data_IF_162328713694
#
_entry.id   IF_162328713694
#
_cell.length_a   1.000
_cell.length_b   1.000
_cell.length_c   1.000
_cell.angle_alpha   90.00
_cell.angle_beta   90.00
_cell.angle_gamma   90.00
#
_symmetry.space_group_name_H-M   'P 1'
#
loop_
_entity.id
_entity.type
_entity.pdbx_description
1 polymer ?
#
# COMPACT_ATOMS: atom_id res chain seq x y z
N UNK A 1 9.42 6.70 -61.87
CA UNK A 1 9.03 7.72 -60.82
C UNK A 1 9.54 7.03 -59.88
N UNK A 2 10.63 6.30 -59.21
CA UNK A 2 11.26 6.65 -57.56
C UNK A 2 10.28 5.17 -57.39
N UNK A 3 10.99 3.81 -56.82
CA UNK A 3 11.17 2.89 -56.29
C UNK A 3 11.28 3.03 -54.44
N UNK A 4 10.97 3.00 -53.68
CA UNK A 4 11.32 2.35 -52.14
C UNK A 4 10.43 1.13 -51.64
N UNK A 5 11.31 0.56 -50.91
CA UNK A 5 10.91 -0.47 -50.51
C UNK A 5 11.66 -0.28 -48.68
N UNK A 6 10.25 -0.59 -47.81
CA UNK A 6 10.78 0.07 -46.22
C UNK A 6 10.71 -0.94 -45.52
N UNK A 7 10.63 -2.11 -44.75
CA UNK A 7 11.35 -2.81 -43.30
C UNK A 7 9.37 -2.16 -42.66
N UNK A 8 9.30 -3.49 -41.95
CA UNK A 8 9.07 -3.94 -40.65
C UNK A 8 9.94 -3.52 -39.76
N UNK A 9 9.66 -2.20 -38.98
CA UNK A 9 10.60 -2.04 -37.67
C UNK A 9 9.86 -1.98 -36.39
N UNK A 10 10.18 -2.56 -35.66
CA UNK A 10 9.22 -3.33 -34.00
C UNK A 10 10.33 -2.40 -33.37
N UNK A 11 10.17 -1.15 -33.57
CA UNK A 11 11.71 -0.47 -32.11
C UNK A 11 10.93 -0.71 -30.88
N UNK A 12 11.37 -1.68 -30.08
CA UNK A 12 11.28 -2.21 -28.94
C UNK A 12 12.24 -0.66 -27.77
N UNK A 13 11.49 0.29 -27.72
CA UNK A 13 11.40 1.29 -26.70
C UNK A 13 11.75 0.68 -24.95
N UNK A 14 13.23 0.44 -24.84
CA UNK A 14 13.96 0.03 -23.25
C UNK A 14 13.25 0.75 -22.36
N UNK A 15 12.19 0.83 -21.70
CA UNK A 15 12.04 1.86 -20.87
C UNK A 15 12.94 1.03 -19.61
N UNK A 16 13.86 2.28 -19.03
CA UNK A 16 14.78 1.63 -18.48
C UNK A 16 13.74 1.57 -16.76
N UNK A 17 13.89 0.49 -16.42
CA UNK A 17 13.26 0.08 -15.15
C UNK A 17 14.15 1.00 -13.74
N UNK A 18 13.43 2.22 -13.21
CA UNK A 18 14.14 2.68 -12.22
C UNK A 18 14.78 2.42 -11.26
N UNK A 19 14.96 0.45 -11.01
CA UNK A 19 15.24 -0.17 -10.44
C UNK A 19 16.80 -0.92 -10.72
N UNK A 20 17.31 -0.88 -12.04
CA UNK A 20 18.52 -1.07 -12.39
C UNK A 20 19.50 -0.35 -12.14
N UNK A 21 20.62 -0.66 -11.53
CA UNK A 21 22.04 -0.61 -11.55
C UNK A 21 22.94 -0.08 -12.53
N UNK A 22 23.57 0.96 -12.73
CA UNK A 22 24.34 1.27 -13.80
C UNK A 22 25.65 0.06 -14.49
N UNK A 23 25.98 -0.86 -13.93
CA UNK A 23 26.93 -1.99 -14.22
C UNK A 23 26.11 -3.10 -15.32
N UNK A 24 25.18 -2.78 -16.24
CA UNK A 24 24.69 -3.87 -16.71
C UNK A 24 24.62 -3.75 -17.95
N UNK A 25 25.25 -2.55 -18.68
CA UNK A 25 25.78 -2.07 -19.69
C UNK A 25 27.04 -2.48 -20.20
N UNK A 26 27.62 -2.82 -19.17
CA UNK A 26 29.27 -3.29 -19.80
C UNK A 26 29.48 -4.41 -20.28
N UNK A 27 28.61 -5.42 -20.73
CA UNK A 27 28.94 -6.80 -20.84
C UNK A 27 28.75 -7.08 -22.46
N UNK A 28 29.98 -6.61 -23.70
CA UNK A 28 29.89 -6.87 -24.57
C UNK A 28 30.23 -8.07 -24.81
N UNK A 29 28.97 -8.86 -25.80
CA UNK A 29 29.05 -10.44 -25.95
C UNK A 29 29.98 -10.85 -26.95
N UNK A 30 31.24 -11.47 -27.28
CA UNK A 30 31.94 -12.07 -28.29
C UNK A 30 31.18 -12.80 -29.23
N UNK A 31 31.47 -12.27 -30.46
CA UNK A 31 30.72 -13.10 -31.49
C UNK A 31 30.56 -14.60 -31.59
N UNK A 32 30.35 -15.69 -31.81
CA UNK A 32 31.10 -16.97 -31.85
C UNK A 32 30.64 -17.61 -32.94
N UNK A 33 30.08 -16.81 -33.96
CA UNK A 33 29.65 -17.38 -35.51
C UNK A 33 30.60 -16.55 -36.16
N UNK A 34 32.03 -16.61 -37.18
CA UNK A 34 32.13 -16.78 -38.39
C UNK A 34 32.11 -17.54 -38.99
N UNK A 35 31.08 -16.87 -40.85
CA UNK A 35 30.81 -18.22 -41.03
C UNK A 35 31.95 -18.61 -42.27
N UNK A 36 31.87 -19.86 -42.46
CA UNK A 36 32.24 -20.50 -43.95
C UNK A 36 31.48 -21.36 -44.70
N UNK A 37 31.46 -21.77 -45.84
CA UNK A 37 30.64 -22.34 -46.80
C UNK A 37 31.29 -23.89 -46.68
N UNK A 38 30.95 -24.76 -47.14
CA UNK A 38 31.36 -25.83 -47.25
C UNK A 38 32.15 -25.85 -48.94
N UNK A 39 33.07 -26.47 -49.03
CA UNK A 39 33.26 -26.66 -50.79
C UNK A 39 33.39 -28.48 -50.51
N UNK A 40 32.91 -29.27 -51.49
CA UNK A 40 32.73 -30.73 -51.60
C UNK A 40 34.46 -31.33 -52.39
N UNK A 41 34.01 -32.79 -51.99
CA UNK A 41 34.75 -33.41 -52.74
C UNK A 41 36.00 -34.51 -52.26
N UNK A 42 35.31 -35.82 -52.73
CA UNK A 42 36.33 -37.16 -53.26
C UNK A 42 37.34 -37.88 -51.63
N UNK A 43 36.86 -39.02 -52.00
CA UNK A 43 37.55 -40.36 -51.04
C UNK A 43 38.67 -40.96 -51.94
N UNK A 44 39.39 -41.52 -50.97
CA UNK A 44 40.08 -42.84 -51.37
C UNK A 44 40.80 -43.45 -49.61
N UNK A 45 40.37 -44.47 -49.04
CA UNK A 45 40.96 -45.22 -48.10
C UNK A 45 42.44 -45.87 -47.91
N UNK A 46 42.88 -45.59 -46.98
CA UNK A 46 44.67 -46.85 -46.19
C UNK A 46 43.97 -46.48 -44.73
N UNK A 47 44.54 -48.01 -44.58
CA UNK A 47 44.73 -48.96 -43.18
C UNK A 47 45.35 -48.13 -42.26
N UNK A 48 45.03 -48.48 -40.73
CA UNK A 48 45.87 -48.72 -39.64
C UNK A 48 46.48 -47.93 -38.77
N UNK A 49 46.28 -48.08 -37.31
CA UNK A 49 46.90 -47.28 -36.37
C UNK A 49 48.00 -46.01 -36.00
N UNK A 50 47.32 -45.05 -35.79
CA UNK A 50 47.90 -44.20 -34.50
C UNK A 50 46.53 -43.38 -34.13
N UNK A 51 45.91 -43.56 -32.91
CA UNK A 51 45.01 -42.60 -32.52
C UNK A 51 46.29 -41.31 -32.12
N UNK A 52 46.25 -40.18 -32.91
CA UNK A 52 47.26 -39.38 -32.36
C UNK A 52 46.55 -38.31 -31.08
N UNK A 53 46.84 -38.82 -29.84
CA UNK A 53 46.81 -38.20 -29.12
C UNK A 53 47.27 -36.54 -29.25
N UNK A 54 45.91 -35.68 -29.87
CA UNK A 54 47.06 -34.36 -29.82
C UNK A 54 47.17 -34.03 -27.94
N UNK A 55 48.62 -33.93 -27.63
CA UNK A 55 49.09 -33.74 -26.51
C UNK A 55 48.59 -32.23 -26.43
N UNK A 56 47.11 -32.13 -25.81
CA UNK A 56 47.19 -30.81 -24.92
C UNK A 56 47.43 -30.45 -24.26
N UNK A 57 48.74 -29.81 -23.91
CA UNK A 57 49.39 -29.42 -22.75
C UNK A 57 49.23 -29.01 -22.02
N UNK A 58 49.51 -29.49 -20.67
CA UNK A 58 48.52 -29.59 -19.44
C UNK A 58 47.70 -28.23 -19.67
N UNK A 59 46.49 -28.34 -19.43
CA UNK A 59 45.84 -27.78 -18.37
C UNK A 59 45.21 -27.86 -17.37
N UNK A 60 46.21 -27.05 -16.77
CA UNK A 60 46.26 -26.81 -15.18
C UNK A 60 44.88 -26.65 -15.06
N UNK A 61 44.44 -27.78 -14.07
CA UNK A 61 42.78 -27.78 -13.14
C UNK A 61 42.84 -26.48 -12.60
N UNK A 62 42.84 -25.13 -13.10
CA UNK A 62 41.58 -24.35 -12.18
C UNK A 62 41.07 -24.34 -11.60
N UNK A 63 40.84 -25.25 -10.22
CA UNK A 63 39.44 -25.19 -9.78
C UNK A 63 38.38 -24.13 -10.20
N UNK A 64 37.71 -24.17 -11.52
CA UNK A 64 36.51 -23.30 -11.96
C UNK A 64 35.73 -22.60 -10.58
N UNK A 65 36.29 -21.68 -9.83
CA UNK A 65 35.02 -21.24 -8.94
C UNK A 65 33.65 -20.71 -9.93
N UNK A 66 32.89 -21.47 -10.50
CA UNK A 66 31.61 -21.44 -10.89
C UNK A 66 31.21 -20.38 -9.33
N UNK A 67 31.62 -19.07 -9.66
CA UNK A 67 30.62 -17.96 -8.84
C UNK A 67 29.18 -18.15 -9.59
N UNK A 68 28.42 -18.98 -9.22
CA UNK A 68 27.10 -18.75 -9.84
C UNK A 68 26.78 -17.48 -9.22
N UNK A 69 26.49 -16.57 -9.73
CA UNK A 69 26.02 -15.37 -9.48
C UNK A 69 24.66 -15.04 -8.39
N UNK A 70 24.29 -16.13 -8.81
CA UNK A 70 22.84 -16.49 -7.63
C UNK A 70 22.89 -17.32 -6.48
N UNK A 71 24.09 -17.76 -6.40
CA UNK A 71 24.64 -18.80 -5.24
C UNK A 71 25.25 -16.98 -4.00
N UNK A 72 26.08 -16.50 -4.71
CA UNK A 72 26.45 -15.00 -3.83
C UNK A 72 25.22 -14.57 -3.42
N UNK A 73 23.55 -13.73 -4.37
CA UNK A 73 23.37 -13.44 -3.68
C UNK A 73 21.81 -14.26 -3.10
N UNK A 74 21.95 -15.64 -2.57
CA UNK A 74 20.67 -16.03 -1.88
C UNK A 74 21.36 -16.73 -1.04
N UNK A 75 22.21 -17.55 -0.74
CA UNK A 75 22.77 -17.82 0.13
C UNK A 75 24.23 -17.31 1.04
N UNK A 76 24.32 -18.01 2.25
CA UNK A 76 25.18 -17.22 3.64
C UNK A 76 24.36 -16.37 3.84
N UNK A 77 23.26 -16.16 4.09
CA UNK A 77 22.40 -14.67 4.18
C UNK A 77 21.16 -15.01 4.83
N UNK A 78 20.52 -14.24 5.60
CA UNK A 78 19.18 -14.24 5.99
C UNK A 78 18.39 -13.33 5.52
N UNK A 79 17.29 -13.73 4.80
CA UNK A 79 16.08 -13.39 4.18
C UNK A 79 14.91 -12.69 4.87
N UNK A 80 14.42 -11.73 4.95
CA UNK A 80 13.29 -11.66 5.22
C UNK A 80 12.17 -11.00 4.06
N UNK A 81 11.17 -11.82 4.03
CA UNK A 81 9.61 -11.56 3.07
C UNK A 81 8.76 -10.95 3.75
N UNK A 82 7.71 -10.09 3.17
CA UNK A 82 8.42 -9.20 2.68
C UNK A 82 9.58 -8.25 3.30
N UNK A 83 10.35 -7.68 2.64
CA UNK A 83 11.37 -6.71 3.01
C UNK A 83 10.40 -5.37 3.45
N UNK A 84 9.69 -4.79 3.04
CA UNK A 84 8.57 -3.40 3.39
C UNK A 84 7.30 -3.91 2.89
N UNK A 85 6.53 -3.10 4.25
CA UNK A 85 5.60 -3.49 3.63
C UNK A 85 4.55 -1.61 3.85
N UNK A 86 3.75 -1.34 3.33
CA UNK A 86 3.14 -0.36 3.29
C UNK A 86 1.78 -0.54 3.76
N UNK A 87 1.37 -0.03 4.27
CA UNK A 87 0.18 -0.47 5.58
C UNK A 87 -1.12 0.33 4.71
N UNK A 88 -0.30 1.67 4.12
CA UNK A 88 -1.55 2.80 3.65
C UNK A 88 -1.96 3.41 4.84
N UNK A 89 -3.55 3.51 5.02
CA UNK A 89 -4.56 4.20 5.81
C UNK A 89 -4.68 3.14 6.59
N UNK A 90 -4.21 2.97 8.31
CA UNK A 90 -4.64 2.39 9.15
C UNK A 90 -5.85 3.09 9.61
N UNK A 91 -6.77 2.12 9.45
CA UNK A 91 -8.12 2.61 10.35
C UNK A 91 -8.91 1.60 11.20
N UNK A 92 -8.21 0.03 11.40
CA UNK A 92 -8.29 -0.88 11.70
C UNK A 92 -6.75 -1.86 12.23
N UNK A 93 -7.09 -3.03 13.22
CA UNK A 93 -5.93 -3.25 12.94
C UNK A 93 -5.54 -4.29 11.48
N UNK A 94 -4.43 -4.15 11.67
CA UNK A 94 -3.68 -4.80 10.11
C UNK A 94 -2.85 -5.68 10.79
N UNK A 95 -2.63 -7.09 10.29
CA UNK A 95 -1.40 -7.83 10.34
C UNK A 95 -1.27 -8.25 9.12
N UNK A 96 0.13 -8.39 9.32
CA UNK A 96 1.11 -8.79 8.16
C UNK A 96 2.07 -10.28 8.48
N UNK A 97 1.92 -11.16 7.78
CA UNK A 97 3.12 -12.40 7.60
C UNK A 97 4.37 -11.52 7.43
N UNK A 98 5.47 -12.00 8.43
CA UNK A 98 6.64 -11.65 7.87
C UNK A 98 7.79 -13.02 7.98
N UNK A 99 7.97 -13.52 7.03
CA UNK A 99 8.82 -15.18 6.36
C UNK A 99 10.64 -14.54 6.91
N UNK A 100 10.91 -15.03 8.11
CA UNK A 100 12.47 -14.86 8.40
C UNK A 100 12.86 -16.88 7.65
N UNK A 101 14.01 -16.04 6.78
CA UNK A 101 14.44 -17.16 6.11
C UNK A 101 16.24 -17.45 6.00
N UNK A 102 16.63 -18.84 6.82
CA UNK A 102 17.99 -18.58 7.05
C UNK A 102 18.64 -19.52 5.75
N UNK A 103 19.30 -18.48 4.74
CA UNK A 103 19.57 -19.03 3.58
C UNK A 103 21.23 -19.59 3.92
N UNK A 104 21.66 -19.83 5.35
CA UNK A 104 23.07 -20.66 5.14
C UNK A 104 22.72 -22.07 5.08
N UNK A 105 23.42 -22.69 4.05
CA UNK A 105 23.58 -23.94 3.46
C UNK A 105 23.36 -25.02 4.38
N UNK A 106 24.54 -24.69 5.61
CA UNK A 106 25.49 -25.93 6.47
C UNK A 106 25.81 -25.54 8.06
N UNK A 107 25.22 -23.76 7.84
CA UNK A 107 25.04 -23.20 9.36
C UNK A 107 23.62 -23.04 9.97
N UNK A 108 24.05 -23.33 11.08
CA UNK A 108 22.81 -22.87 12.03
C UNK A 108 23.06 -21.46 12.31
N UNK A 109 21.90 -20.74 12.33
CA UNK A 109 21.93 -19.03 12.97
C UNK A 109 20.87 -18.89 14.39
N UNK A 110 21.06 -18.38 14.96
CA UNK A 110 20.88 -18.07 15.92
C UNK A 110 20.47 -16.80 15.94
N UNK A 111 18.88 -16.72 16.10
CA UNK A 111 18.24 -15.28 16.39
C UNK A 111 18.30 -14.90 18.41
N UNK A 112 18.88 -13.54 18.67
CA UNK A 112 19.04 -13.31 19.87
C UNK A 112 18.11 -12.11 20.12
N UNK A 113 17.56 -11.56 19.21
CA UNK A 113 16.44 -10.49 19.78
C UNK A 113 15.89 -9.74 18.32
N UNK A 114 14.56 -9.34 18.70
CA UNK A 114 14.37 -8.94 17.65
C UNK A 114 13.67 -7.35 18.16
N UNK A 115 14.58 -6.48 17.43
CA UNK A 115 14.39 -5.36 17.24
C UNK A 115 13.67 -4.05 17.09
N UNK A 116 12.68 -3.66 17.24
CA UNK A 116 11.55 -2.24 16.90
C UNK A 116 12.30 -1.19 17.49
N UNK A 117 12.54 -0.75 16.37
CA UNK A 117 12.76 0.91 16.08
C UNK A 117 11.78 1.75 15.22
N UNK A 118 11.37 3.39 15.90
CA UNK A 118 10.14 4.16 15.13
C UNK A 118 8.86 4.03 16.21
N UNK A 119 8.03 5.03 15.79
CA UNK A 119 6.81 5.24 16.28
C UNK A 119 5.90 4.46 17.14
N UNK A 120 4.69 4.62 18.50
CA UNK A 120 4.25 3.34 19.25
C UNK A 120 3.02 3.22 18.39
N UNK A 121 2.71 2.07 18.30
CA UNK A 121 1.36 1.19 17.73
C UNK A 121 1.77 0.15 16.55
N UNK A 122 2.81 -0.45 16.60
CA UNK A 122 3.10 -1.57 16.34
C UNK A 122 3.47 -2.31 17.26
N UNK A 123 3.53 -3.75 17.21
CA UNK A 123 3.61 -5.41 17.97
C UNK A 123 4.05 -6.36 16.79
N UNK A 124 5.31 -6.72 17.46
CA UNK A 124 5.50 -8.18 16.47
C UNK A 124 5.19 -9.25 17.42
N UNK A 125 4.32 -10.31 16.95
CA UNK A 125 4.12 -11.38 17.90
C UNK A 125 5.68 -12.14 17.88
N UNK A 126 6.02 -13.08 19.19
CA UNK A 126 7.32 -13.85 18.75
C UNK A 126 6.54 -15.17 19.46
N UNK A 127 6.24 -16.33 18.38
CA UNK A 127 5.65 -17.29 18.92
C UNK A 127 7.09 -18.22 19.46
N UNK A 128 8.31 -18.24 19.24
CA UNK A 128 9.01 -18.88 19.03
C UNK A 128 9.75 -18.55 20.46
N UNK A 129 10.02 -17.28 20.89
CA UNK A 129 10.64 -16.76 21.88
C UNK A 129 12.29 -16.22 21.48
N UNK A 130 12.86 -15.71 22.01
CA UNK A 130 14.43 -15.43 21.94
C UNK A 130 15.46 -15.63 23.16
N UNK A 131 16.77 -16.09 23.03
CA UNK A 131 17.06 -17.07 21.64
C UNK A 131 16.74 -18.08 20.65
N UNK A 132 16.59 -18.05 19.32
CA UNK A 132 15.95 -19.20 18.67
C UNK A 132 17.09 -19.45 17.68
N UNK A 133 17.56 -21.20 17.71
CA UNK A 133 18.00 -21.63 16.05
C UNK A 133 17.33 -21.49 15.24
N UNK A 134 17.83 -21.31 13.91
CA UNK A 134 17.14 -21.48 12.58
C UNK A 134 18.30 -22.93 11.92
N UNK A 135 17.85 -23.93 11.92
CA UNK A 135 18.57 -24.58 11.04
C UNK A 135 18.89 -24.19 9.70
N UNK A 136 19.70 -25.13 9.03
CA UNK A 136 20.21 -24.66 7.82
C UNK A 136 18.89 -24.82 6.77
N UNK A 137 18.88 -23.21 5.87
CA UNK A 137 17.49 -23.59 4.62
C UNK A 137 16.04 -23.59 5.47
N UNK A 138 16.27 -23.40 6.55
CA UNK A 138 15.03 -23.39 7.19
C UNK A 138 14.20 -21.49 7.26
N UNK A 139 12.76 -21.68 7.38
CA UNK A 139 12.49 -20.45 7.43
C UNK A 139 11.30 -20.61 8.97
N UNK A 140 10.88 -19.54 9.38
CA UNK A 140 10.08 -19.12 10.49
C UNK A 140 9.05 -17.67 10.47
N UNK A 141 7.86 -18.24 10.74
CA UNK A 141 6.79 -16.73 10.28
C UNK A 141 6.38 -16.11 11.83
N UNK A 142 6.56 -14.84 11.55
CA UNK A 142 6.65 -13.46 12.20
C UNK A 142 5.10 -13.35 11.83
N UNK A 143 4.38 -12.31 12.71
CA UNK A 143 3.39 -11.64 12.54
C UNK A 143 3.12 -10.32 13.19
N UNK A 144 3.56 -9.09 12.11
CA UNK A 144 3.95 -7.81 12.81
C UNK A 144 2.27 -7.12 12.61
N UNK A 145 1.72 -6.87 13.86
CA UNK A 145 0.64 -6.08 13.77
C UNK A 145 0.46 -5.13 13.86
N UNK A 146 -0.21 -3.99 13.14
CA UNK A 146 -0.52 -2.17 13.04
C UNK A 146 -2.05 -2.33 13.72
N UNK A 147 -1.46 -1.53 15.14
CA UNK A 147 -2.73 -1.22 16.38
C UNK A 147 -3.19 0.29 15.31
N UNK A 148 -4.57 0.17 15.46
CA UNK A 148 -5.49 1.76 14.83
C UNK A 148 -4.73 2.64 16.18
N UNK A 149 -4.59 2.44 17.87
CA UNK A 149 -4.21 3.17 18.53
C UNK A 149 -2.57 2.97 18.21
N UNK A 150 -2.11 4.31 18.20
CA UNK A 150 -0.72 4.64 17.76
C UNK A 150 -0.69 5.83 17.55
N UNK A 151 0.90 5.97 16.89
CA UNK A 151 0.94 7.65 16.20
C UNK A 151 0.05 7.79 15.25
N UNK A 152 0.06 9.32 14.33
CA UNK A 152 -0.29 9.24 13.32
C UNK A 152 0.12 8.85 12.14
N UNK A 153 1.72 8.57 12.19
CA UNK A 153 2.53 7.91 11.14
C UNK A 153 2.76 6.89 11.68
N UNK A 154 3.07 5.96 11.03
CA UNK A 154 3.36 4.33 10.91
C UNK A 154 5.26 4.25 10.17
N UNK A 155 5.86 4.16 10.88
CA UNK A 155 6.97 4.60 10.61
C UNK A 155 8.33 3.91 11.02
N UNK A 156 8.27 2.45 11.11
CA UNK A 156 9.07 1.53 11.72
C UNK A 156 10.05 0.14 11.21
N UNK A 157 10.78 0.38 11.99
CA UNK A 157 11.49 -0.69 11.05
C UNK A 157 12.21 -2.04 12.50
N UNK A 158 11.93 -3.03 11.61
CA UNK A 158 11.75 -4.16 12.86
C UNK A 158 12.96 -5.26 12.39
N UNK A 159 14.03 -5.40 13.01
CA UNK A 159 15.21 -5.64 12.69
C UNK A 159 15.36 -7.45 13.73
N UNK A 160 15.31 -8.64 12.95
CA UNK A 160 16.10 -9.58 13.56
C UNK A 160 17.37 -9.85 13.60
N UNK A 161 18.20 -10.00 14.81
CA UNK A 161 19.42 -9.95 15.78
C UNK A 161 20.19 -11.12 15.42
N UNK A 162 20.51 -11.20 14.11
CA UNK A 162 21.56 -12.88 14.50
C UNK A 162 22.73 -12.09 14.53
N UNK A 163 23.35 -12.90 15.31
CA UNK A 163 24.64 -11.78 15.68
C UNK A 163 25.97 -12.38 14.39
N UNK A 164 26.36 -10.81 14.37
CA UNK A 164 27.35 -10.54 12.88
C UNK A 164 26.52 -10.14 11.72
N UNK A 165 25.33 -10.62 11.61
CA UNK A 165 24.81 -9.90 10.50
C UNK A 165 24.19 -8.98 10.99
N UNK A 166 23.77 -8.21 9.31
CA UNK A 166 23.09 -6.50 9.48
C UNK A 166 21.88 -6.16 8.95
N UNK A 167 21.36 -7.05 7.86
CA UNK A 167 20.34 -7.44 6.86
C UNK A 167 19.48 -7.50 7.20
N UNK A 168 18.57 -8.72 8.26
CA UNK A 168 17.45 -8.98 8.29
C UNK A 168 16.62 -7.77 8.69
N UNK A 169 16.06 -6.94 8.30
CA UNK A 169 14.97 -5.82 8.44
C UNK A 169 14.02 -5.97 7.64
N UNK A 170 12.48 -5.61 8.39
CA UNK A 170 11.32 -5.22 7.79
C UNK A 170 11.05 -3.18 7.92
N UNK A 171 10.50 -2.45 6.99
CA UNK A 171 10.45 -1.25 7.25
C UNK A 171 8.93 -1.68 6.68
N UNK A 172 8.06 -0.88 7.73
CA UNK A 172 6.79 -0.61 7.76
C UNK A 172 6.33 0.76 7.38
N UNK A 173 5.66 1.11 6.69
CA UNK A 173 5.12 2.33 6.33
C UNK A 173 4.01 2.48 6.65
N UNK A 174 2.98 3.59 6.77
CA UNK A 174 1.98 4.25 6.56
C UNK A 174 1.23 5.49 7.46
N UNK A 175 -0.20 5.56 7.28
CA UNK A 175 -0.76 6.53 8.03
C UNK A 175 -2.19 6.11 8.88
N UNK A 176 -2.16 6.47 10.09
CA UNK A 176 -3.55 6.59 10.86
C UNK A 176 -4.45 7.00 10.77
N UNK A 177 -5.45 6.42 10.04
CA UNK A 177 -6.39 7.86 9.66
C UNK A 177 -7.00 7.58 11.03
N UNK A 178 -8.02 8.77 11.48
CA UNK A 178 -9.13 8.75 12.39
C UNK A 178 -9.89 9.14 11.34
N UNK A 179 -11.18 8.52 11.55
CA UNK A 179 -12.20 8.61 10.99
C UNK A 179 -13.20 10.30 11.89
N UNK A 180 -13.79 10.70 11.26
CA UNK A 180 -14.45 11.75 12.78
C UNK A 180 -15.79 11.62 12.04
N UNK A 181 -16.32 10.75 13.21
CA UNK A 181 -17.54 10.01 13.33
C UNK A 181 -18.43 10.92 13.86
N UNK A 182 -18.64 11.77 14.36
CA UNK A 182 -19.79 13.22 14.90
C UNK A 182 -20.40 12.91 13.33
N UNK A 183 -21.98 12.60 13.54
CA UNK A 183 -22.92 13.02 12.60
C UNK A 183 -23.54 14.92 12.61
N UNK A 184 -23.95 15.32 11.62
CA UNK A 184 -23.76 16.36 11.25
C UNK A 184 -25.34 16.64 12.29
N UNK A 185 -25.65 17.80 12.54
CA UNK A 185 -26.69 18.44 13.23
C UNK A 185 -27.99 18.22 11.93
N UNK A 186 -28.80 18.12 11.58
CA UNK A 186 -29.40 17.99 10.62
C UNK A 186 -30.50 19.12 10.73
N UNK A 187 -30.78 19.80 11.67
CA UNK A 187 -31.33 21.10 11.52
C UNK A 187 -30.62 22.33 10.63
N UNK A 188 -29.31 22.39 10.74
CA UNK A 188 -28.57 22.89 9.35
C UNK A 188 -28.54 22.07 8.22
N UNK A 189 -28.28 22.77 7.38
CA UNK A 189 -27.85 21.81 5.68
C UNK A 189 -26.44 21.90 6.08
N UNK A 190 -26.28 20.36 5.22
CA UNK A 190 -24.49 20.05 5.38
C UNK A 190 -24.23 20.50 3.95
N UNK A 191 -23.18 21.40 3.54
CA UNK A 191 -22.56 21.84 2.55
C UNK A 191 -21.48 21.10 1.38
N UNK A 192 -21.84 20.27 0.41
CA UNK A 192 -20.87 20.06 -0.23
C UNK A 192 -20.92 20.44 -1.42
N UNK A 193 -19.61 21.64 -1.26
CA UNK A 193 -18.70 22.47 -2.11
C UNK A 193 -17.90 21.94 -3.28
N UNK A 194 -17.60 22.16 -4.81
CA UNK A 194 -17.01 21.42 -5.45
C UNK A 194 -16.62 22.50 -6.64
N UNK A 195 -15.14 23.01 -6.23
CA UNK A 195 -14.86 24.19 -7.15
C UNK A 195 -13.30 23.86 -7.74
N UNK A 196 -13.89 24.12 -8.98
CA UNK A 196 -13.02 24.02 -10.40
C UNK A 196 -12.10 25.65 -10.55
N UNK A 197 -10.61 25.24 -10.99
CA UNK A 197 -9.52 26.27 -11.09
C UNK A 197 -10.15 26.32 -12.39
N UNK A 198 -10.52 27.55 -12.91
CA UNK A 198 -10.46 27.63 -14.55
C UNK A 198 -10.67 29.10 -14.64
N UNK A 199 -9.35 29.29 -15.69
CA UNK A 199 -9.55 30.42 -16.73
C UNK A 199 -10.58 30.91 -17.33
N UNK A 200 -11.09 31.75 -17.86
CA UNK A 200 -11.83 32.19 -18.79
C UNK A 200 -11.01 33.44 -19.73
N UNK A 201 -10.81 33.38 -20.40
CA UNK A 201 -10.48 34.00 -21.76
C UNK A 201 -11.76 35.12 -22.23
N UNK A 202 -12.11 36.52 -22.82
CA UNK A 202 -12.89 36.28 -23.05
C UNK A 202 -12.23 37.51 -24.38
N UNK A 203 -12.91 37.41 -25.65
CA UNK A 203 -12.49 38.19 -26.95
C UNK A 203 -13.56 39.19 -26.46
N UNK A 204 -12.75 40.39 -27.26
CA UNK A 204 -14.01 41.49 -27.37
C UNK A 204 -14.98 41.14 -28.52
N UNK A 205 -15.04 40.45 -28.83
CA UNK A 205 -16.28 39.67 -29.97
C UNK A 205 -17.39 38.39 -29.21
N UNK A 206 -17.43 38.67 -27.83
CA UNK A 206 -18.15 37.91 -27.28
C UNK A 206 -18.07 36.34 -27.08
N UNK A 207 -16.80 35.79 -27.97
CA UNK A 207 -16.15 34.75 -27.76
C UNK A 207 -15.74 34.45 -26.59
N UNK A 208 -15.35 32.82 -26.15
CA UNK A 208 -14.89 32.51 -24.97
C UNK A 208 -14.12 31.48 -25.08
N UNK A 209 -12.59 31.36 -24.73
CA UNK A 209 -12.07 30.14 -24.49
C UNK A 209 -12.17 29.63 -22.61
N UNK A 210 -12.19 28.31 -22.31
CA UNK A 210 -12.48 28.34 -21.01
C UNK A 210 -11.31 26.96 -21.00
N UNK A 211 -10.29 27.35 -20.20
CA UNK A 211 -8.98 26.53 -19.64
C UNK A 211 -9.16 25.70 -17.92
N UNK A 212 -8.86 24.63 -18.19
CA UNK A 212 -9.32 23.92 -16.81
C UNK A 212 -7.74 24.14 -16.23
N UNK A 213 -7.21 24.72 -15.23
CA UNK A 213 -6.08 24.57 -14.40
C UNK A 213 -5.90 23.68 -13.59
N UNK A 214 -6.85 22.98 -13.18
CA UNK A 214 -6.73 21.75 -12.39
C UNK A 214 -7.83 20.77 -12.81
N UNK A 215 -7.71 19.27 -12.74
CA UNK A 215 -7.62 18.06 -12.80
C UNK A 215 -8.83 17.83 -12.27
N UNK A 216 -8.85 17.49 -11.35
CA UNK A 216 -9.87 17.17 -10.35
C UNK A 216 -10.45 18.88 -9.39
N UNK A 217 -11.46 19.33 -9.05
CA UNK A 217 -12.20 20.21 -8.06
C UNK A 217 -11.40 19.85 -6.48
N UNK A 218 -11.62 21.16 -5.81
CA UNK A 218 -11.32 20.94 -4.66
C UNK A 218 -12.57 20.54 -3.84
N UNK A 219 -12.66 19.91 -3.08
CA UNK A 219 -14.09 19.44 -2.63
C UNK A 219 -13.78 20.29 -1.01
N UNK A 220 -15.26 20.85 -0.87
CA UNK A 220 -15.05 20.79 0.94
C UNK A 220 -16.56 21.22 1.27
N UNK A 221 -16.14 20.10 2.73
CA UNK A 221 -17.96 19.64 3.22
C UNK A 221 -18.05 20.58 4.83
N UNK A 222 -19.20 21.13 4.68
CA UNK A 222 -19.60 22.02 5.99
C UNK A 222 -20.61 21.40 6.74
N UNK A 223 -20.41 21.29 8.17
CA UNK A 223 -21.91 21.09 8.64
C UNK A 223 -21.21 21.33 10.13
N UNK A 224 -22.66 21.45 10.93
CA UNK A 224 -22.46 21.87 12.60
C UNK A 224 -22.30 20.36 12.91
N UNK A 225 -22.38 20.56 14.29
CA UNK A 225 -22.12 19.30 15.22
C UNK A 225 -22.99 19.48 16.39
N UNK A 226 -23.69 19.04 17.16
CA UNK A 226 -24.18 19.06 18.25
C UNK A 226 -23.96 17.91 19.41
N UNK A 227 -23.41 18.14 20.34
CA UNK A 227 -22.84 17.02 21.41
C UNK A 227 -23.67 17.54 22.57
N UNK A 228 -24.40 16.97 23.12
CA UNK A 228 -25.03 16.92 24.13
C UNK A 228 -25.17 16.47 25.75
N UNK A 229 -23.72 15.73 25.24
CA UNK A 229 -23.38 14.94 26.79
C UNK A 229 -21.72 15.43 27.11
N UNK A 230 -21.23 15.69 28.10
CA UNK A 230 -20.18 16.25 28.24
C UNK A 230 -19.24 15.13 27.62
N UNK A 231 -19.11 13.55 27.95
CA UNK A 231 -18.23 12.28 27.07
C UNK A 231 -17.94 13.20 25.74
N UNK A 232 -19.06 13.06 25.16
CA UNK A 232 -19.30 13.97 23.63
C UNK A 232 -18.79 15.03 22.96
N UNK A 233 -18.98 16.03 23.97
CA UNK A 233 -18.18 16.99 23.90
C UNK A 233 -16.24 17.01 23.97
N UNK A 234 -16.58 16.30 25.25
CA UNK A 234 -14.93 16.30 25.57
C UNK A 234 -14.35 15.60 24.17
N UNK A 235 -14.95 14.59 23.57
CA UNK A 235 -14.06 13.62 22.62
C UNK A 235 -14.13 14.42 21.58
N UNK A 236 -15.10 15.42 21.14
CA UNK A 236 -15.37 16.48 20.06
C UNK A 236 -14.03 17.59 20.25
N UNK A 237 -13.72 17.83 21.31
CA UNK A 237 -13.03 18.65 21.33
C UNK A 237 -11.32 18.33 21.65
N UNK A 238 -11.42 16.37 21.51
CA UNK A 238 -9.88 16.26 21.74
C UNK A 238 -9.34 15.85 20.47
N UNK A 239 -10.51 15.51 19.74
CA UNK A 239 -10.30 15.32 18.11
C UNK A 239 -10.24 16.65 17.29
N UNK A 240 -10.79 17.63 17.63
CA UNK A 240 -10.50 19.02 17.45
C UNK A 240 -9.46 19.74 17.49
N UNK A 241 -8.61 19.08 18.54
CA UNK A 241 -7.54 20.23 18.81
C UNK A 241 -6.28 19.22 19.10
N UNK A 242 -6.90 17.68 19.68
CA UNK A 242 -5.67 16.52 19.61
C UNK A 242 -5.20 16.56 18.07
N UNK A 243 -5.96 16.40 17.12
CA UNK A 243 -5.74 15.94 15.73
C UNK A 243 -6.17 16.85 14.69
N UNK A 244 -6.36 18.00 14.58
CA UNK A 244 -6.34 19.24 13.38
C UNK A 244 -5.09 19.56 12.67
N UNK A 245 -3.69 18.69 13.22
CA UNK A 245 -2.73 18.68 12.37
C UNK A 245 -2.61 17.99 11.38
N UNK A 246 -3.28 16.86 11.28
CA UNK A 246 -3.19 15.48 10.59
C UNK A 246 -4.69 15.51 9.65
N UNK A 247 -4.77 14.87 8.84
CA UNK A 247 -5.68 14.56 7.91
C UNK A 247 -6.82 13.22 8.93
N UNK A 248 -8.29 13.74 8.87
CA UNK A 248 -8.76 12.82 8.91
C UNK A 248 -9.73 12.09 8.27
N UNK A 249 -10.24 10.49 8.48
CA UNK A 249 -11.42 10.01 7.71
C UNK A 249 -12.98 10.84 7.98
N UNK A 250 -13.21 11.68 6.42
CA UNK A 250 -14.11 12.82 6.73
C UNK A 250 -15.41 11.26 6.28
N UNK A 251 -16.55 11.70 6.69
CA UNK A 251 -17.76 10.41 6.31
C UNK A 251 -18.57 11.54 5.75
N UNK A 252 -18.57 11.52 4.24
CA UNK A 252 -19.60 12.21 3.11
C UNK A 252 -20.83 11.50 4.19
N UNK A 253 -21.63 12.49 4.57
CA UNK A 253 -22.98 12.27 5.50
C UNK A 253 -23.85 12.57 4.50
N UNK A 254 -23.77 13.29 3.30
CA UNK A 254 -24.85 13.17 2.05
C UNK A 254 -25.11 11.87 1.62
N UNK A 255 -24.15 10.98 1.81
CA UNK A 255 -24.55 9.90 0.96
C UNK A 255 -24.15 8.81 2.23
N UNK A 256 -24.76 8.97 3.33
CA UNK A 256 -25.04 8.09 4.52
C UNK A 256 -26.12 7.09 3.99
N UNK A 257 -25.88 5.82 4.11
CA UNK A 257 -27.35 5.15 3.61
C UNK A 257 -27.19 3.70 5.01
N UNK A 258 -28.66 3.41 5.53
CA UNK A 258 -28.68 2.49 6.49
C UNK A 258 -28.41 1.07 5.56
N UNK A 259 -27.55 0.01 6.87
CA UNK A 259 -27.15 -1.37 6.20
C UNK A 259 -28.78 -1.82 6.39
N UNK A 260 -29.49 -2.43 5.02
CA UNK A 260 -30.76 -2.92 4.65
C UNK A 260 -30.75 -4.60 5.46
N UNK A 261 -29.41 -4.94 5.87
CA UNK A 261 -29.57 -6.37 6.14
C UNK A 261 -28.35 -6.97 7.33
N UNK A 262 -28.50 -7.41 8.34
CA UNK A 262 -27.51 -7.48 9.30
C UNK A 262 -25.76 -8.01 9.07
N UNK A 263 -25.12 -7.47 9.27
CA UNK A 263 -23.42 -8.04 9.07
C UNK A 263 -23.12 -8.55 10.01
N UNK A 264 -22.88 -10.15 9.66
CA UNK A 264 -21.58 -10.90 10.65
C UNK A 264 -20.26 -10.71 10.78
N UNK A 265 -19.61 -10.73 11.79
CA UNK A 265 -18.49 -10.77 12.01
C UNK A 265 -18.18 -11.80 11.06
N UNK A 266 -16.79 -11.52 10.51
CA UNK A 266 -16.41 -12.14 9.48
C UNK A 266 -16.69 -11.86 7.97
N UNK A 267 -17.87 -10.79 7.84
CA UNK A 267 -18.68 -10.71 6.50
C UNK A 267 -17.83 -10.34 5.60
N UNK A 268 -17.45 -10.23 4.45
CA UNK A 268 -17.21 -9.78 2.78
C UNK A 268 -17.97 -8.93 2.17
N UNK A 269 -18.87 -9.25 2.66
CA UNK A 269 -20.26 -8.25 1.94
C UNK A 269 -20.97 -7.33 2.79
N UNK A 270 -21.08 -6.19 2.60
CA UNK A 270 -22.13 -5.06 3.31
C UNK A 270 -23.28 -4.79 2.62
N UNK A 271 -24.75 -5.18 2.75
CA UNK A 271 -25.99 -4.88 1.68
C UNK A 271 -26.23 -3.27 2.52
N UNK A 272 -26.21 -2.81 1.64
CA UNK A 272 -26.68 -1.64 1.96
C UNK A 272 -27.15 -0.98 -0.12
N UNK A 273 -28.03 0.45 0.17
CA UNK A 273 -28.23 1.17 -1.06
C UNK A 273 -27.34 1.77 -1.72
N UNK A 274 -26.40 1.32 -2.90
CA UNK A 274 -25.22 1.78 -3.59
C UNK A 274 -25.59 2.81 -4.55
N UNK A 275 -26.96 3.24 -4.86
CA UNK A 275 -27.70 4.15 -5.78
C UNK A 275 -27.38 5.60 -5.59
N UNK A 276 -26.95 6.09 -6.50
CA UNK A 276 -26.46 7.69 -5.81
C UNK A 276 -26.00 8.15 -5.42
N UNK A 277 -25.11 7.15 -4.97
CA UNK A 277 -24.15 7.37 -3.72
C UNK A 277 -22.23 7.25 -4.11
N UNK A 278 -21.58 8.16 -3.55
CA UNK A 278 -20.07 8.10 -3.82
C UNK A 278 -19.25 7.11 -3.07
N UNK A 279 -20.06 5.81 -3.44
CA UNK A 279 -18.79 4.57 -3.06
C UNK A 279 -18.20 4.09 -4.40
N UNK A 280 -17.08 4.36 -4.49
CA UNK A 280 -15.87 3.44 -5.57
C UNK A 280 -14.95 2.39 -4.87
N UNK A 281 -14.80 0.98 -5.76
CA UNK A 281 -13.81 0.40 -5.30
C UNK A 281 -12.15 0.89 -4.81
N UNK A 282 -11.72 0.59 -3.90
CA UNK A 282 -10.45 1.19 -3.58
C UNK A 282 -10.86 2.42 -2.20
N UNK A 283 -11.78 2.61 -2.27
CA UNK A 283 -11.92 4.18 -1.26
C UNK A 283 -12.58 3.26 -0.22
N UNK A 284 -12.63 4.10 1.38
CA UNK A 284 -12.71 3.67 2.41
C UNK A 284 -14.17 4.06 2.65
N UNK A 285 -14.65 3.35 3.85
CA UNK A 285 -16.35 3.80 3.85
C UNK A 285 -16.26 3.49 5.50
N UNK A 286 -16.90 3.76 6.08
CA UNK A 286 -17.42 3.80 7.51
C UNK A 286 -19.00 2.80 8.31
N UNK A 287 -18.93 2.13 8.63
CA UNK A 287 -20.15 1.53 9.59
C UNK A 287 -19.66 2.40 10.80
N UNK A 288 -21.62 2.80 11.08
CA UNK A 288 -21.22 3.71 12.40
C UNK A 288 -22.50 3.14 13.02
N UNK A 289 -22.98 3.60 14.53
CA UNK A 289 -24.28 3.74 14.78
C UNK A 289 -23.94 4.91 15.79
N UNK A 290 -23.05 4.85 16.41
CA UNK A 290 -22.38 6.29 16.85
C UNK A 290 -21.59 6.99 17.15
N UNK A 291 -20.74 8.15 17.84
CA UNK A 291 -19.66 8.63 17.54
C UNK A 291 -18.00 7.44 18.04
N UNK A 292 -18.48 6.09 19.08
CA UNK A 292 -17.97 5.64 20.17
C UNK A 292 -17.91 4.25 19.01
N UNK A 293 -19.10 3.67 18.97
CA UNK A 293 -19.56 2.94 18.23
C UNK A 293 -19.21 2.58 16.49
N UNK A 294 -17.75 2.46 15.61
CA UNK A 294 -17.85 2.55 14.61
C UNK A 294 -16.96 1.42 14.21
N UNK A 295 -16.70 0.85 12.69
CA UNK A 295 -15.60 0.10 11.80
C UNK A 295 -15.61 0.56 10.60
N UNK A 296 -13.83 0.85 9.99
CA UNK A 296 -14.08 1.35 8.82
C UNK A 296 -13.64 0.29 8.28
N UNK A 297 -13.82 0.53 6.65
CA UNK A 297 -13.24 -0.64 6.01
C UNK A 297 -13.09 -0.42 4.58
N UNK A 298 -12.02 -1.23 3.91
CA UNK A 298 -11.88 -0.75 2.43
C UNK A 298 -13.02 -1.44 1.41
N UNK A 299 -13.40 -0.50 0.68
CA UNK A 299 -14.31 -1.08 -0.24
C UNK A 299 -13.44 -1.96 -1.32
N UNK A 300 -13.74 -3.44 -1.71
CA UNK A 300 -13.02 -3.49 -2.67
C UNK A 300 -13.99 -3.80 -3.73
N UNK A 301 -15.46 -4.08 -4.01
CA UNK A 301 -16.11 -3.53 -5.04
C UNK A 301 -17.32 -3.13 -4.76
N UNK A 302 -18.10 -2.66 -5.85
CA UNK A 302 -19.71 -1.45 -5.62
C UNK A 302 -20.56 -2.58 -6.45
N UNK A 303 -21.82 -2.96 -6.06
CA UNK A 303 -22.68 -3.85 -6.62
C UNK A 303 -23.50 -3.36 -6.36
N UNK A 304 -24.59 -3.42 -6.64
CA UNK A 304 -25.99 -2.60 -6.99
C UNK A 304 -26.54 -3.41 -5.22
N UNK A 305 -27.04 -2.71 -4.63
CA UNK A 305 -27.67 -2.85 -3.13
C UNK A 305 -26.57 -3.63 -1.92
N UNK A 306 -25.58 -3.48 -2.72
CA UNK A 306 -24.05 -3.99 -1.59
C UNK A 306 -22.48 -3.97 -2.11
N UNK A 307 -21.87 -3.59 -1.11
CA UNK A 307 -20.43 -3.46 -1.36
C UNK A 307 -19.71 -4.38 -1.01
N UNK A 308 -18.62 -5.12 -1.45
CA UNK A 308 -17.58 -6.08 -1.46
C UNK A 308 -16.62 -5.76 -0.40
N UNK A 309 -16.19 -5.86 0.49
CA UNK A 309 -15.21 -5.51 1.35
C UNK A 309 -13.62 -5.89 0.80
N UNK A 310 -12.50 -6.00 0.89
CA UNK A 310 -11.36 -5.78 0.59
C UNK A 310 -10.72 -6.45 1.96
N UNK A 311 -11.11 -7.52 2.50
CA UNK A 311 -10.95 -8.57 4.00
C UNK A 311 -12.12 -8.44 4.75
N UNK A 312 -12.52 -8.72 5.97
CA UNK A 312 -13.18 -9.21 6.48
C UNK A 312 -13.98 -8.27 7.57
N UNK A 313 -15.23 -7.51 7.86
CA UNK A 313 -15.50 -7.24 9.05
C UNK A 313 -15.23 -7.78 10.34
N UNK A 314 -14.99 -6.74 11.23
CA UNK A 314 -14.62 -7.78 12.94
C UNK A 314 -14.98 -7.50 13.74
N UNK A 315 -16.78 -6.82 13.30
CA UNK A 315 -17.85 -6.95 14.43
C UNK A 315 -19.14 -7.43 14.14
N UNK A 316 -20.11 -7.45 14.45
CA UNK A 316 -21.43 -7.90 14.16
C UNK A 316 -22.01 -6.48 13.87
N UNK A 317 -22.87 -6.08 13.22
CA UNK A 317 -23.63 -5.38 13.23
C UNK A 317 -25.13 -5.29 12.40
N UNK A 318 -26.01 -4.33 13.70
CA UNK A 318 -27.69 -4.71 13.11
C UNK A 318 -27.91 -4.29 11.83
N UNK A 319 -28.95 -4.60 11.44
CA UNK A 319 -29.77 -3.63 10.35
C UNK A 319 -30.40 -2.56 10.51
N UNK A 320 -30.65 -1.70 9.85
CA UNK A 320 -31.54 -0.09 10.32
C UNK A 320 -30.67 0.59 11.32
N UNK A 321 -30.49 -0.06 12.32
CA UNK A 321 -29.25 0.80 13.15
C UNK A 321 -28.06 1.92 12.20
N UNK A 322 -27.68 0.59 11.50
CA UNK A 322 -25.92 1.13 11.74
C UNK A 322 -25.88 1.64 9.90
N UNK A 323 -25.44 2.95 9.98
CA UNK A 323 -25.05 3.71 8.77
C UNK A 323 -23.36 3.00 8.14
N UNK A 324 -23.87 2.72 6.36
CA UNK A 324 -22.53 2.84 6.07
C UNK A 324 -22.43 4.38 5.27
N UNK A 325 -21.98 4.64 5.36
CA UNK A 325 -20.91 6.38 5.03
C UNK A 325 -19.82 6.23 4.28
N UNK A 326 -19.46 6.83 3.15
CA UNK A 326 -18.40 6.80 2.20
C UNK A 326 -17.44 7.66 3.30
N UNK A 327 -16.22 7.48 3.09
CA UNK A 327 -15.03 8.15 3.72
C UNK A 327 -13.81 9.21 2.56
N UNK A 328 -13.59 10.04 2.71
CA UNK A 328 -12.96 10.43 2.10
C UNK A 328 -11.65 11.40 3.17
N UNK A 329 -10.12 11.50 2.27
CA UNK A 329 -9.37 12.00 3.60
C UNK A 329 -9.87 13.55 3.21
N UNK A 330 -9.41 14.27 4.11
CA UNK A 330 -9.71 15.39 4.21
C UNK A 330 -9.03 16.13 5.83
N UNK A 331 -8.65 17.30 5.59
CA UNK A 331 -8.13 18.39 6.77
C UNK A 331 -9.30 19.02 7.09
N UNK A 332 -9.15 19.16 8.48
CA UNK A 332 -10.36 20.19 8.87
C UNK A 332 -9.57 21.31 9.27
N UNK A 333 -10.50 22.47 8.97
CA UNK A 333 -10.02 24.01 9.02
C UNK A 333 -9.73 24.13 10.00
N UNK A 334 -8.18 24.98 10.40
CA UNK A 334 -7.83 25.48 11.42
C UNK A 334 -8.39 26.53 11.95
N UNK A 335 -9.70 27.27 11.64
CA UNK A 335 -10.41 27.94 12.13
C UNK A 335 -11.99 27.36 12.27
N UNK A 336 -11.91 26.45 13.67
CA UNK A 336 -13.27 25.90 14.09
C UNK A 336 -13.75 26.93 14.97
N UNK A 337 -14.70 27.11 14.57
CA UNK A 337 -16.16 27.92 15.76
C UNK A 337 -16.94 26.74 16.67
N UNK A 338 -16.42 26.92 17.74
CA UNK A 338 -16.85 26.27 19.15
C UNK A 338 -17.70 27.17 19.72
N UNK A 339 -18.96 26.62 20.11
CA UNK A 339 -20.08 27.23 20.58
C UNK A 339 -20.32 26.40 22.02
N UNK A 340 -20.68 26.85 23.34
CA UNK A 340 -20.88 26.27 24.46
C UNK A 340 -22.09 26.63 25.15
N UNK A 341 -23.54 26.72 24.72
CA UNK A 341 -24.64 26.91 24.76
C UNK A 341 -25.09 26.54 26.15
N UNK A 342 -24.53 25.79 26.90
CA UNK A 342 -24.92 25.09 28.01
C UNK A 342 -23.29 24.87 28.20
N UNK A 343 -22.72 24.54 30.21
CA UNK A 343 -22.08 23.40 30.37
C UNK A 343 -21.80 22.14 30.16
N UNK A 344 -23.11 21.68 29.43
CA UNK A 344 -23.04 19.96 29.40
C UNK A 344 -23.53 20.11 27.30
N UNK A 345 -23.71 20.89 26.65
CA UNK A 345 -24.01 21.16 25.45
C UNK A 345 -22.95 21.31 24.59
N UNK A 346 -22.32 21.07 23.65
CA UNK A 346 -21.07 21.88 22.81
C UNK A 346 -21.85 21.53 21.35
N UNK A 347 -21.42 22.76 20.68
CA UNK A 347 -22.00 23.30 19.40
C UNK A 347 -20.64 23.43 18.69
N UNK A 348 -20.64 22.60 17.08
CA UNK A 348 -19.13 23.18 16.90
C UNK A 348 -19.33 23.05 15.16
N UNK A 349 -19.05 24.43 14.52
CA UNK A 349 -19.06 24.18 12.82
C UNK A 349 -17.88 23.91 12.51
N UNK A 350 -17.83 22.42 11.63
CA UNK A 350 -16.87 22.26 11.00
C UNK A 350 -16.62 22.48 9.36
N UNK A 351 -15.57 22.47 9.67
CA UNK A 351 -15.10 22.85 7.44
C UNK A 351 -14.26 21.82 7.14
N UNK A 352 -14.37 20.84 6.14
CA UNK A 352 -13.60 20.12 5.84
C UNK A 352 -13.04 20.15 4.39
N UNK A 353 -11.40 20.53 4.19
CA UNK A 353 -10.91 20.31 2.54
C UNK A 353 -11.15 18.64 2.21
N UNK A 354 -11.59 18.05 1.62
CA UNK A 354 -11.78 16.63 1.14
C UNK A 354 -10.90 16.84 -0.30
N UNK A 355 -10.27 15.46 -0.54
CA UNK A 355 -9.98 14.82 -1.37
C UNK A 355 -10.96 14.94 -2.28
N UNK A 356 -10.70 15.49 -3.42
CA UNK A 356 -11.85 14.58 -4.83
C UNK A 356 -12.02 13.51 -4.96
N UNK A 357 -12.83 13.09 -5.55
CA UNK A 357 -13.40 11.63 -5.82
C UNK A 357 -12.53 10.94 -7.25
#
# INVERSE_FOLDING_TARGET
MAVLAGLYGLTLALGQNPARTPNLDGFASPAVFGGQMPVSGAAAAVKTTASVSVAVAGTAQRAGLRTDPAAEWWFERIHVYPRGYDAGFVLSLQQVAVEVFNGFRLATQTLNAIAQTGPAGVTVADPYGTPVAFAPLRSRLYTVSVLPAGAAVVDNTIRWDFLGLAEPVFALTGSRLVPFTFTPDWSAPVEDAKAWLTDIIRASTDLEQRIALRAKPRRLLRYSVLCLDPREAAFLDQLVWGWNAYAFGVPLWPHATPVTAAVALGAVLVPCDTATREFAAGQQALLIRDPYTWEAFTIGSVAPLQLGVSGTIKAAWPAGLTLVVPLRLGRLDPVVRIDRPRPDAFRAALAFECDPA
#
